data_IF_699109033670
#
_entry.id   IF_699109033670
#
_cell.length_a   1.000
_cell.length_b   1.000
_cell.length_c   1.000
_cell.angle_alpha   90.00
_cell.angle_beta   90.00
_cell.angle_gamma   90.00
#
_symmetry.space_group_name_H-M   'P 1'
#
loop_
_entity.id
_entity.type
_entity.pdbx_description
1 polymer ?
#
# COMPACT_ATOMS: atom_id res chain seq x y z
N UNK A 1 14.69 -15.97 1.45
CA UNK A 1 15.00 -17.03 2.16
C UNK A 1 16.19 -17.23 2.53
N UNK A 2 17.33 -16.83 2.09
CA UNK A 2 18.45 -17.25 2.82
C UNK A 2 18.99 -16.50 4.18
N UNK A 3 18.48 -15.05 3.71
CA UNK A 3 18.47 -14.21 4.66
C UNK A 3 17.62 -14.60 5.97
N UNK A 4 16.59 -14.79 6.19
CA UNK A 4 15.77 -15.06 6.90
C UNK A 4 15.91 -16.27 7.67
N UNK A 5 16.73 -17.19 6.83
CA UNK A 5 16.56 -18.71 7.86
C UNK A 5 17.71 -18.34 8.45
N UNK A 6 18.62 -17.64 8.19
CA UNK A 6 20.34 -17.48 8.60
C UNK A 6 19.85 -16.85 9.94
N UNK A 7 19.03 -15.91 9.73
CA UNK A 7 18.24 -15.48 11.10
C UNK A 7 17.41 -15.87 12.46
N UNK A 8 16.12 -17.09 11.55
CA UNK A 8 16.40 -17.59 12.36
C UNK A 8 16.85 -18.84 13.00
N UNK A 9 17.74 -19.26 12.51
CA UNK A 9 19.05 -19.91 13.12
C UNK A 9 19.96 -19.38 14.11
N UNK A 10 20.90 -17.91 13.70
CA UNK A 10 21.22 -17.07 14.65
C UNK A 10 20.35 -16.69 15.71
N UNK A 11 19.05 -16.10 15.53
CA UNK A 11 18.32 -15.67 17.08
C UNK A 11 17.61 -17.10 17.57
N UNK A 12 17.60 -18.19 17.03
CA UNK A 12 16.83 -19.52 17.70
C UNK A 12 15.19 -19.23 17.81
N UNK A 13 14.72 -18.34 17.59
CA UNK A 13 13.02 -18.08 18.00
C UNK A 13 12.20 -19.37 18.23
N UNK A 14 11.07 -19.69 18.78
CA UNK A 14 10.76 -20.55 19.19
C UNK A 14 9.85 -21.11 17.91
N UNK A 15 9.97 -22.62 17.10
CA UNK A 15 9.86 -22.92 15.73
C UNK A 15 8.19 -22.20 15.29
N UNK A 16 7.75 -22.42 16.66
CA UNK A 16 5.49 -22.34 16.72
C UNK A 16 5.89 -20.84 16.42
N UNK A 17 6.86 -19.95 17.10
CA UNK A 17 6.21 -18.30 16.92
C UNK A 17 6.89 -18.27 15.28
N UNK A 18 7.51 -18.74 14.55
CA UNK A 18 7.82 -18.51 13.30
C UNK A 18 6.69 -19.10 12.36
N UNK A 19 6.58 -19.96 12.33
CA UNK A 19 4.86 -20.64 11.99
C UNK A 19 3.73 -19.63 11.87
N UNK A 20 3.14 -19.51 13.43
CA UNK A 20 2.39 -18.70 13.69
C UNK A 20 2.43 -16.91 12.78
N UNK A 21 3.99 -16.53 12.79
CA UNK A 21 4.49 -15.53 12.22
C UNK A 21 3.70 -15.50 10.81
N UNK A 22 4.23 -16.72 10.14
CA UNK A 22 4.31 -16.97 8.91
C UNK A 22 2.83 -16.81 8.24
N UNK A 23 2.13 -17.91 8.81
CA UNK A 23 0.49 -17.77 9.04
C UNK A 23 -0.28 -16.29 9.01
N UNK A 24 0.38 -15.65 9.78
CA UNK A 24 -0.37 -15.05 9.76
C UNK A 24 0.34 -13.48 8.81
N UNK A 25 1.19 -13.34 8.84
CA UNK A 25 1.94 -12.76 7.67
C UNK A 25 1.36 -13.09 6.45
N UNK A 26 1.23 -13.96 5.63
CA UNK A 26 0.59 -14.58 4.40
C UNK A 26 -0.96 -14.28 4.31
N UNK A 27 -1.43 -14.84 5.51
CA UNK A 27 -2.85 -14.53 5.66
C UNK A 27 -3.32 -12.98 5.44
N UNK A 28 -2.89 -12.26 6.06
CA UNK A 28 -2.96 -10.44 5.98
C UNK A 28 -2.69 -10.25 4.37
N UNK A 29 -1.39 -10.23 3.94
CA UNK A 29 -1.26 -9.88 2.66
C UNK A 29 -2.34 -10.33 1.39
N UNK A 30 -2.55 -11.54 1.68
CA UNK A 30 -3.54 -12.18 0.98
C UNK A 30 -5.37 -11.77 0.59
N UNK A 31 -5.08 -11.18 2.66
CA UNK A 31 -6.69 -10.53 2.34
C UNK A 31 -6.33 -9.09 2.08
N UNK A 32 -5.34 -8.21 2.36
CA UNK A 32 -5.33 -6.99 2.46
C UNK A 32 -4.93 -6.58 0.62
N UNK A 33 -4.76 -7.42 -0.36
CA UNK A 33 -4.55 -7.65 -1.41
C UNK A 33 -5.59 -8.23 -2.36
N UNK A 34 -6.41 -8.42 -1.43
CA UNK A 34 -7.87 -9.41 -1.86
C UNK A 34 -8.85 -8.59 -2.51
N UNK A 35 -9.39 -8.87 -4.02
CA UNK A 35 -10.19 -8.01 -5.17
C UNK A 35 -12.07 -8.48 -3.69
N UNK A 36 -11.72 -8.27 -2.45
CA UNK A 36 -13.17 -8.27 -1.56
C UNK A 36 -14.00 -7.75 -1.15
N UNK A 37 -14.98 -7.39 -1.21
CA UNK A 37 -15.46 -5.94 -1.25
C UNK A 37 -16.49 -6.60 -0.04
N UNK A 38 -15.83 -5.72 1.20
CA UNK A 38 -16.43 -5.63 2.59
C UNK A 38 -18.09 -5.48 2.57
N UNK A 39 -19.14 -5.48 3.66
CA UNK A 39 -19.95 -4.75 3.99
C UNK A 39 -19.56 -3.57 4.59
N UNK A 40 -19.97 -2.21 4.50
CA UNK A 40 -19.09 -1.00 5.15
C UNK A 40 -19.03 -1.05 6.55
N UNK A 41 -20.15 -1.40 7.50
CA UNK A 41 -20.37 -1.68 9.04
C UNK A 41 -19.25 -2.46 9.56
N UNK A 42 -19.17 -3.35 8.56
CA UNK A 42 -18.00 -4.39 8.85
C UNK A 42 -16.24 -3.92 8.50
N UNK A 43 -16.14 -3.56 7.94
CA UNK A 43 -15.24 -2.58 7.33
C UNK A 43 -14.79 -1.71 8.35
N UNK A 44 -15.49 -1.09 8.65
CA UNK A 44 -15.49 -0.04 9.55
C UNK A 44 -14.55 0.01 11.21
N UNK A 45 -15.21 -1.72 11.52
CA UNK A 45 -15.25 -2.22 12.99
C UNK A 45 -13.33 -2.97 12.46
N UNK A 46 -13.53 -4.01 11.19
CA UNK A 46 -12.66 -4.26 10.93
C UNK A 46 -11.19 -3.65 11.13
N UNK A 47 -11.21 -1.78 10.25
CA UNK A 47 -9.72 -1.31 10.03
C UNK A 47 -9.28 -1.37 11.68
N UNK A 48 -9.77 -1.02 12.84
CA UNK A 48 -9.16 -1.35 14.00
C UNK A 48 -8.30 -2.11 14.54
N UNK A 49 -8.37 -3.15 13.75
CA UNK A 49 -7.77 -4.16 14.09
C UNK A 49 -6.40 -4.54 13.22
N UNK A 50 -7.20 -4.65 11.90
CA UNK A 50 -6.11 -5.40 10.53
C UNK A 50 -6.97 -4.53 9.41
N UNK A 51 -5.53 -4.26 8.78
CA UNK A 51 -5.35 -4.00 7.34
C UNK A 51 -6.65 -4.13 6.48
N UNK A 52 -7.67 -3.78 5.79
CA UNK A 52 -9.08 -4.36 4.89
C UNK A 52 -8.54 -4.01 3.75
N UNK A 53 -8.67 -4.55 2.35
CA UNK A 53 -8.80 -4.53 1.45
C UNK A 53 -8.79 -2.91 1.09
N UNK A 54 -9.91 -2.34 1.23
CA UNK A 54 -10.41 -1.15 0.37
C UNK A 54 -9.43 -0.19 1.78
N UNK A 55 -8.91 -0.18 2.88
CA UNK A 55 -7.96 0.78 3.60
C UNK A 55 -7.03 0.19 3.06
N UNK A 56 -5.80 -0.93 2.52
CA UNK A 56 -4.63 -0.59 1.67
C UNK A 56 -5.21 -0.05 0.08
N UNK A 57 -6.12 -0.21 -0.38
CA UNK A 57 -5.94 0.03 -1.57
C UNK A 57 -6.46 1.42 -1.91
N UNK A 58 -6.36 2.35 -1.04
CA UNK A 58 -5.81 3.75 -0.66
C UNK A 58 -4.65 4.18 -1.24
N UNK A 59 -3.82 3.39 -0.57
CA UNK A 59 -2.35 3.22 -1.15
C UNK A 59 -1.83 3.43 -2.27
N UNK A 60 -2.36 2.42 -2.97
CA UNK A 60 -2.59 1.97 -4.21
C UNK A 60 -2.60 2.75 -5.16
N UNK A 61 -3.73 4.23 -4.80
CA UNK A 61 -3.97 5.56 -5.71
C UNK A 61 -3.17 5.61 -6.51
N UNK A 62 -3.61 6.15 -7.77
CA UNK A 62 -2.81 7.25 -8.51
C UNK A 62 -2.13 8.44 -7.96
N UNK A 63 -3.27 9.22 -7.12
CA UNK A 63 -2.59 10.13 -6.29
C UNK A 63 -2.03 10.66 -5.15
N UNK A 64 -0.72 11.53 -5.64
CA UNK A 64 0.17 11.20 -4.76
C UNK A 64 -0.28 11.30 -2.65
N UNK A 65 -1.46 12.04 -2.95
CA UNK A 65 -1.92 12.63 -1.37
C UNK A 65 -2.75 11.32 -1.03
N UNK A 66 -3.17 10.52 -1.55
CA UNK A 66 -3.55 9.03 -1.41
C UNK A 66 -2.72 7.59 -1.08
N UNK A 67 -1.79 7.88 -1.90
CA UNK A 67 -0.49 6.83 -2.54
C UNK A 67 0.61 7.08 -0.85
N UNK A 68 0.75 8.63 -0.40
CA UNK A 68 1.22 8.64 0.74
C UNK A 68 -0.15 8.52 1.78
N UNK A 69 -0.24 6.96 1.96
CA UNK A 69 -1.35 7.40 3.20
C UNK A 69 -1.50 5.66 3.67
N UNK A 70 -2.09 5.27 4.61
CA UNK A 70 -2.11 3.69 5.09
C UNK A 70 -0.87 2.51 4.63
N UNK A 71 0.35 3.24 5.14
CA UNK A 71 1.71 2.68 5.27
C UNK A 71 1.68 1.02 5.83
N UNK A 72 0.94 0.99 6.59
CA UNK A 72 0.28 -0.38 7.72
C UNK A 72 0.08 -1.85 6.74
N UNK A 73 0.93 -2.47 7.04
CA UNK A 73 0.63 -3.78 6.45
C UNK A 73 -0.36 -4.86 6.93
N UNK A 74 -0.18 -5.21 8.25
CA UNK A 74 -1.10 -6.12 8.57
C UNK A 74 -1.93 -5.36 9.80
N UNK A 75 -1.17 -4.17 10.77
CA UNK A 75 -1.71 -3.59 11.84
C UNK A 75 -1.89 -2.41 11.39
N UNK A 76 -2.84 -1.64 11.53
CA UNK A 76 -3.29 0.33 11.06
C UNK A 76 -2.99 0.82 11.85
N UNK A 77 -2.40 0.66 13.41
CA UNK A 77 -1.92 1.53 14.13
C UNK A 77 -1.15 2.27 14.09
N UNK A 78 0.10 1.60 13.24
CA UNK A 78 1.13 2.95 13.20
C UNK A 78 0.34 3.90 12.33
N UNK A 79 -0.68 3.97 11.07
CA UNK A 79 -1.23 4.68 10.49
C UNK A 79 -1.80 5.97 11.38
N UNK A 80 -2.56 5.38 12.11
CA UNK A 80 -2.92 6.22 13.41
C UNK A 80 -2.18 6.81 14.72
N UNK A 81 -1.71 6.36 14.64
CA UNK A 81 0.05 6.91 15.64
C UNK A 81 0.40 7.71 14.81
N UNK A 82 0.68 7.71 13.67
CA UNK A 82 1.41 8.90 13.33
C UNK A 82 0.51 9.83 11.57
N UNK A 83 -0.78 9.71 12.07
CA UNK A 83 -1.40 10.63 11.26
C UNK A 83 -1.46 10.24 9.94
N UNK A 84 -0.70 8.80 9.33
CA UNK A 84 -1.00 8.56 8.45
C UNK A 84 -2.12 7.70 7.39
N UNK A 85 -3.20 7.54 8.36
CA UNK A 85 -4.75 7.05 8.38
C UNK A 85 -5.72 8.19 7.05
N UNK A 86 -6.07 6.80 6.53
CA UNK A 86 -6.87 7.79 5.42
C UNK A 86 -8.12 7.10 4.73
N UNK A 87 -9.32 7.23 5.21
CA UNK A 87 -10.37 6.44 5.49
C UNK A 87 -11.03 6.02 3.85
N UNK A 88 -10.91 6.79 2.84
CA UNK A 88 -11.58 7.39 1.80
C UNK A 88 -10.46 7.83 1.02
N UNK A 89 -10.69 7.44 -0.56
CA UNK A 89 -10.08 8.42 -1.76
C UNK A 89 -11.12 9.17 -1.97
N UNK A 90 -10.53 10.51 -2.77
CA UNK A 90 -11.25 11.28 -3.07
C UNK A 90 -12.42 10.90 -3.97
N UNK A 91 -12.35 10.01 -4.85
CA UNK A 91 -13.12 9.36 -5.69
C UNK A 91 -14.68 7.96 -4.58
N UNK A 92 -13.69 7.61 -4.07
CA UNK A 92 -14.48 6.57 -3.52
C UNK A 92 -13.76 5.31 -4.04
N UNK A 93 -14.19 4.71 -3.63
CA UNK A 93 -13.34 3.00 -3.79
C UNK A 93 -13.54 2.20 -5.30
N UNK A 94 -14.62 2.76 -5.78
CA UNK A 94 -14.94 1.89 -6.89
C UNK A 94 -14.63 3.88 -7.90
N UNK A 95 -14.79 4.91 -8.04
CA UNK A 95 -14.00 5.74 -9.13
C UNK A 95 -12.19 5.97 -8.83
N UNK A 96 -11.81 5.55 -7.85
CA UNK A 96 -10.46 5.50 -7.54
C UNK A 96 -9.57 5.19 -8.60
N UNK A 97 -8.78 5.43 -9.23
CA UNK A 97 -7.65 5.26 -10.54
C UNK A 97 -6.93 4.63 -9.34
N UNK A 98 -5.99 3.18 -9.85
CA UNK A 98 -4.54 2.67 -9.57
C UNK A 98 -3.41 2.85 -10.16
N UNK A 99 -2.53 2.62 -9.71
CA UNK A 99 -1.31 2.68 -10.46
C UNK A 99 -0.14 3.70 -10.23
N UNK A 100 0.65 3.53 -11.29
CA UNK A 100 1.67 4.36 -11.36
C UNK A 100 1.16 5.33 -12.26
N UNK A 101 1.89 6.69 -11.54
CA UNK A 101 1.93 8.39 -12.61
C UNK A 101 2.57 7.53 -13.92
N UNK A 102 1.86 8.30 -15.36
CA UNK A 102 2.63 8.05 -16.77
C UNK A 102 3.49 6.70 -17.54
N UNK A 103 2.88 5.54 -15.96
CA UNK A 103 3.21 4.07 -16.44
C UNK A 103 1.54 3.76 -17.02
N UNK A 104 1.05 3.76 -18.00
CA UNK A 104 -0.30 2.92 -18.16
C UNK A 104 -0.04 2.42 -19.55
N UNK A 105 0.76 2.62 -20.47
CA UNK A 105 0.76 1.26 -21.67
C UNK A 105 0.96 -0.32 -21.68
N UNK A 106 0.54 -1.02 -21.54
CA UNK A 106 0.33 -2.44 -21.59
C UNK A 106 1.86 -3.41 -21.60
N UNK A 107 2.34 -2.80 -22.62
CA UNK A 107 3.50 -3.34 -23.27
C UNK A 107 4.68 -2.95 -22.31
N UNK A 108 4.24 -1.87 -21.37
CA UNK A 108 5.23 -1.20 -20.32
C UNK A 108 4.70 -2.61 -19.28
N UNK A 109 3.33 -2.62 -18.50
CA UNK A 109 3.06 -2.32 -17.25
C UNK A 109 2.54 -4.06 -16.90
N UNK A 110 2.56 -4.58 -18.13
CA UNK A 110 1.58 -6.09 -18.20
C UNK A 110 2.43 -7.24 -18.77
N UNK A 111 3.61 -6.56 -19.93
CA UNK A 111 4.32 -7.95 -20.32
C UNK A 111 5.70 -7.69 -19.83
N UNK A 112 6.49 -8.68 -19.89
CA UNK A 112 7.83 -9.48 -18.89
C UNK A 112 8.77 -8.31 -19.01
N UNK A 113 8.94 -8.18 -20.80
CA UNK A 113 9.96 -7.19 -21.06
C UNK A 113 10.00 -5.95 -20.67
N UNK A 114 8.60 -5.46 -20.64
CA UNK A 114 8.55 -4.10 -20.44
C UNK A 114 8.56 -3.98 -18.60
N UNK A 115 8.06 -4.94 -17.77
CA UNK A 115 8.17 -4.65 -16.84
C UNK A 115 9.65 -4.83 -15.67
N UNK A 116 10.33 -5.45 -16.82
CA UNK A 116 11.82 -5.33 -16.22
C UNK A 116 12.38 -4.59 -16.60
N UNK A 117 12.42 -3.37 -17.82
CA UNK A 117 12.65 -2.50 -18.92
C UNK A 117 11.99 -1.27 -17.70
N UNK A 118 11.61 -1.17 -16.74
CA UNK A 118 10.62 0.12 -15.92
C UNK A 118 11.46 1.10 -15.53
N UNK A 119 12.60 -0.46 -14.62
CA UNK A 119 13.89 0.49 -13.70
C UNK A 119 14.63 1.48 -14.17
N UNK A 120 15.12 1.41 -15.61
CA UNK A 120 15.80 1.54 -16.55
C UNK A 120 15.05 2.97 -17.35
N UNK A 121 14.39 2.71 -17.50
CA UNK A 121 13.82 3.53 -18.90
C UNK A 121 13.08 5.19 -18.24
N UNK A 122 13.07 5.63 -16.82
CA UNK A 122 12.10 6.52 -16.47
C UNK A 122 13.76 7.85 -16.30
N UNK A 123 14.01 8.81 -16.10
CA UNK A 123 14.32 10.15 -15.64
C UNK A 123 13.75 9.67 -14.19
N UNK A 124 14.41 9.64 -13.34
CA UNK A 124 13.98 9.95 -11.45
C UNK A 124 13.31 11.59 -11.63
N UNK A 125 12.22 11.35 -11.64
CA UNK A 125 11.55 12.53 -11.55
C UNK A 125 11.07 12.79 -9.91
N UNK A 126 11.55 13.06 -8.77
CA UNK A 126 11.65 13.22 -7.23
C UNK A 126 11.08 12.47 -7.17
N UNK A 127 10.88 11.90 -6.08
CA UNK A 127 10.18 10.65 -4.69
C UNK A 127 8.76 10.97 -4.58
N UNK A 128 7.68 10.37 -4.64
CA UNK A 128 6.23 10.73 -4.46
C UNK A 128 6.06 10.97 -2.98
N UNK A 129 6.69 10.54 -2.11
CA UNK A 129 6.94 10.53 -0.70
C UNK A 129 7.15 12.08 -0.15
N UNK A 130 8.32 12.61 -0.74
CA UNK A 130 8.68 13.99 -0.49
C UNK A 130 7.87 15.15 -1.24
N UNK A 131 6.98 14.81 -2.30
CA UNK A 131 5.67 15.80 -2.77
C UNK A 131 4.71 16.11 -2.28
N UNK A 132 4.91 16.52 -0.62
CA UNK A 132 3.70 17.21 -0.02
C UNK A 132 3.80 19.02 -0.61
N UNK A 133 3.00 18.84 -1.47
CA UNK A 133 2.51 20.33 -2.05
C UNK A 133 1.30 20.54 -1.70
N UNK A 134 1.41 20.80 -0.72
CA UNK A 134 -0.16 20.77 -0.05
C UNK A 134 -0.79 21.87 -0.58
N UNK A 135 -1.80 21.61 -1.48
CA UNK A 135 -2.90 22.98 -2.28
C UNK A 135 -3.17 23.75 -0.83
N UNK A 136 -2.53 24.79 -0.87
CA UNK A 136 -2.63 25.89 0.01
C UNK A 136 -2.49 27.34 -0.48
N UNK A 137 -1.55 27.52 -1.43
CA UNK A 137 -1.11 28.68 -1.91
C UNK A 137 -0.69 29.42 -2.83
N UNK A 138 -1.69 28.64 -3.92
CA UNK A 138 -1.80 29.30 -5.49
C UNK A 138 -2.97 29.03 -6.42
N UNK A 139 -3.72 29.24 -5.55
CA UNK A 139 -4.68 29.97 -6.60
C UNK A 139 -5.21 31.72 -6.56
N UNK A 140 -4.73 31.98 -7.89
CA UNK A 140 -5.48 33.48 -8.27
C UNK A 140 -6.97 33.74 -7.34
N UNK A 141 -7.15 34.58 -6.56
CA UNK A 141 -8.28 34.85 -6.26
C UNK A 141 -8.89 35.77 -7.19
N UNK A 142 -10.16 35.74 -8.11
CA UNK A 142 -10.47 35.96 -9.22
C UNK A 142 -11.36 36.89 -8.26
#
# INVERSE_FOLDING_TARGET
>A
LLIKFATIVVLGPPVVAVVIFEIVLNATAMFNHGNVRLPQKLDRVLRWFVVTPDMHRVHHSVADDEANSNFGFNLPWWDRLFGTYRAQPRGGHEGMTIGIHKYREPKQVAWLPGMLALPFIGKITGYAINQRRWQGDDEPKS
#
